data_IF_829075137149
#
_entry.id   IF_829075137149
#
_cell.length_a   1.000
_cell.length_b   1.000
_cell.length_c   1.000
_cell.angle_alpha   90.00
_cell.angle_beta   90.00
_cell.angle_gamma   90.00
#
_symmetry.space_group_name_H-M   'P 1'
#
loop_
_entity.id
_entity.type
_entity.pdbx_description
1 polymer ?
#
# COMPACT_ATOMS: atom_id res chain seq x y z
N UNK A 1 -25.64 20.88 -39.26
CA UNK A 1 -25.14 21.15 -37.80
C UNK A 1 -23.40 20.33 -37.71
N UNK A 2 -22.71 20.66 -37.66
CA UNK A 2 -20.99 19.82 -36.92
C UNK A 2 -21.41 19.68 -35.66
N UNK A 3 -21.52 18.20 -35.22
CA UNK A 3 -21.30 18.01 -33.85
C UNK A 3 -19.84 17.99 -34.45
N UNK A 4 -19.04 19.20 -33.47
CA UNK A 4 -17.31 18.80 -32.93
C UNK A 4 -17.84 17.20 -31.91
N UNK A 5 -16.76 16.67 -32.37
CA UNK A 5 -16.30 15.61 -31.81
C UNK A 5 -15.88 15.77 -30.06
N UNK A 6 -16.80 15.48 -29.47
CA UNK A 6 -16.73 14.96 -28.19
C UNK A 6 -15.24 14.76 -27.41
N UNK A 7 -14.39 15.67 -27.53
CA UNK A 7 -12.49 14.96 -27.18
C UNK A 7 -12.83 14.93 -25.69
N UNK A 8 -13.11 13.10 -25.46
CA UNK A 8 -12.66 12.59 -24.27
C UNK A 8 -11.56 12.18 -23.74
N UNK A 9 -11.08 12.57 -22.34
CA UNK A 9 -9.73 12.14 -21.64
C UNK A 9 -9.87 10.84 -21.39
N UNK A 10 -8.98 9.69 -21.41
CA UNK A 10 -8.82 8.50 -21.09
C UNK A 10 -7.40 8.50 -20.49
N UNK A 11 -7.35 8.28 -18.99
CA UNK A 11 -6.62 7.80 -18.18
C UNK A 11 -5.69 6.54 -17.90
N UNK A 12 -4.87 6.27 -18.64
CA UNK A 12 -3.80 5.13 -18.34
C UNK A 12 -2.85 5.00 -17.77
N UNK A 13 -2.54 4.06 -17.32
CA UNK A 13 -1.44 3.52 -16.24
C UNK A 13 -0.22 2.75 -17.37
N UNK A 14 0.89 3.80 -17.47
CA UNK A 14 1.80 2.95 -18.37
C UNK A 14 3.72 2.89 -17.22
N UNK A 15 4.04 1.54 -17.53
CA UNK A 15 5.01 1.54 -16.49
C UNK A 15 5.11 2.32 -15.12
N UNK A 16 4.05 2.19 -14.40
CA UNK A 16 3.49 2.70 -13.06
C UNK A 16 3.04 4.20 -12.83
N UNK A 17 3.56 4.72 -14.08
CA UNK A 17 3.31 6.13 -14.81
C UNK A 17 1.72 6.68 -14.66
N UNK A 18 0.85 7.31 -14.16
CA UNK A 18 -0.38 7.69 -15.01
C UNK A 18 -0.26 8.65 -16.47
N UNK A 19 -0.97 8.29 -17.14
CA UNK A 19 -1.06 9.16 -18.39
C UNK A 19 -2.35 9.64 -19.00
N UNK A 20 -2.52 10.90 -19.85
CA UNK A 20 -3.91 10.93 -20.52
C UNK A 20 -3.45 10.90 -21.31
N UNK A 21 -4.67 10.64 -22.26
CA UNK A 21 -4.68 10.32 -24.37
C UNK A 21 -5.87 11.16 -24.28
N UNK A 22 -5.69 12.54 -25.18
CA UNK A 22 -6.75 13.05 -25.15
C UNK A 22 -7.28 13.12 -26.34
N UNK A 23 -8.70 13.49 -26.96
CA UNK A 23 -9.20 13.47 -28.17
C UNK A 23 -9.53 11.89 -28.60
N UNK A 24 -10.00 10.81 -27.60
CA UNK A 24 -10.44 9.90 -27.18
C UNK A 24 -12.10 9.79 -27.80
N UNK A 25 -12.44 8.70 -28.84
CA UNK A 25 -14.23 8.94 -28.45
C UNK A 25 -14.54 7.78 -28.80
N UNK A 26 -16.08 7.47 -28.66
CA UNK A 26 -16.50 5.66 -28.46
C UNK A 26 -16.45 4.85 -29.75
N UNK A 27 -15.46 5.86 -31.03
CA UNK A 27 -15.28 4.69 -32.24
C UNK A 27 -13.83 4.51 -32.11
N UNK A 28 -12.61 5.30 -31.12
CA UNK A 28 -11.39 5.34 -31.17
C UNK A 28 -11.30 3.91 -30.50
N UNK A 29 -10.55 2.91 -31.51
CA UNK A 29 -10.04 1.68 -31.18
C UNK A 29 -8.88 1.33 -30.01
N UNK A 30 -8.90 0.40 -29.07
CA UNK A 30 -8.10 -0.02 -28.24
C UNK A 30 -6.43 0.05 -29.27
N UNK A 31 -6.53 -0.64 -30.26
CA UNK A 31 -5.51 -0.62 -30.74
C UNK A 31 -4.59 0.63 -31.17
N UNK A 32 -5.63 2.01 -31.89
CA UNK A 32 -4.95 3.13 -31.81
C UNK A 32 -4.38 3.95 -30.78
N UNK A 33 -5.20 3.50 -29.11
CA UNK A 33 -4.54 4.56 -28.05
C UNK A 33 -3.56 3.27 -27.79
N UNK A 34 -3.25 2.33 -28.05
CA UNK A 34 -1.78 1.21 -27.57
C UNK A 34 -0.82 1.46 -28.46
N UNK A 35 -1.18 1.90 -30.36
CA UNK A 35 -0.12 2.64 -31.11
C UNK A 35 0.06 4.04 -30.72
N UNK A 36 -0.65 4.99 -29.95
CA UNK A 36 -0.30 6.43 -29.68
C UNK A 36 0.68 6.28 -28.63
N UNK A 37 -0.25 5.38 -27.54
CA UNK A 37 0.40 5.35 -26.05
C UNK A 37 2.14 4.66 -26.43
N UNK A 38 2.23 4.04 -27.34
CA UNK A 38 3.51 2.88 -27.46
C UNK A 38 4.53 3.96 -28.53
N UNK A 39 4.23 5.03 -29.24
CA UNK A 39 5.04 5.78 -29.93
C UNK A 39 4.97 6.63 -28.94
N UNK A 40 4.87 7.20 -28.55
CA UNK A 40 4.46 8.72 -27.33
C UNK A 40 5.74 7.98 -26.47
N UNK A 41 6.07 7.07 -25.87
CA UNK A 41 6.64 5.89 -25.00
C UNK A 41 7.99 5.99 -25.74
N UNK A 42 8.08 5.54 -27.07
CA UNK A 42 9.08 5.56 -27.44
C UNK A 42 9.73 3.89 -27.69
N UNK A 43 8.66 3.04 -27.41
CA UNK A 43 8.82 1.49 -27.10
C UNK A 43 8.17 0.94 -28.46
N UNK A 44 8.97 -0.11 -29.23
CA UNK A 44 7.78 -0.77 -29.89
C UNK A 44 7.99 -2.12 -29.78
N UNK A 45 6.69 -3.03 -29.74
CA UNK A 45 6.49 -4.25 -29.22
C UNK A 45 4.99 -4.22 -29.65
N UNK A 46 4.41 -5.76 -28.64
CA UNK A 46 3.49 -5.96 -28.59
C UNK A 46 2.58 -5.16 -26.92
N UNK A 47 1.76 -4.99 -26.98
CA UNK A 47 1.30 -4.14 -25.97
C UNK A 47 -0.52 -4.30 -26.22
N UNK A 48 -1.07 -4.93 -24.91
CA UNK A 48 -2.75 -5.15 -24.61
C UNK A 48 -2.91 -4.02 -23.57
N UNK A 49 -3.90 -3.59 -23.92
CA UNK A 49 -4.81 -2.29 -23.21
C UNK A 49 -5.44 -3.76 -21.81
N UNK A 50 -5.47 -3.37 -20.91
CA UNK A 50 -5.78 -3.70 -19.64
C UNK A 50 -6.93 -2.69 -18.64
N UNK A 51 -8.35 -3.16 -18.53
CA UNK A 51 -9.33 -2.82 -17.66
C UNK A 51 -9.15 -3.25 -16.29
N UNK A 52 -8.41 -2.83 -15.45
CA UNK A 52 -8.68 -2.64 -14.35
C UNK A 52 -9.86 -2.59 -13.11
N UNK A 53 -10.94 -3.39 -12.74
CA UNK A 53 -12.10 -2.58 -11.85
C UNK A 53 -11.93 -3.67 -10.58
N UNK A 54 -11.29 -2.65 -9.28
CA UNK A 54 -11.18 -3.48 -8.10
C UNK A 54 -10.32 -4.80 -8.56
N UNK A 55 -10.46 -5.81 -8.53
CA UNK A 55 -9.78 -7.44 -8.00
C UNK A 55 -10.05 -7.77 -9.10
N UNK A 56 -10.60 -7.52 -10.38
CA UNK A 56 -11.23 -7.93 -11.70
C UNK A 56 -10.15 -7.18 -13.05
N UNK A 57 -9.40 -7.51 -13.72
CA UNK A 57 -8.72 -7.30 -14.25
C UNK A 57 -8.69 -8.13 -15.82
N UNK A 58 -9.30 -7.27 -17.25
CA UNK A 58 -10.03 -7.55 -18.16
C UNK A 58 -8.76 -7.12 -19.37
N UNK A 59 -8.61 -8.18 -20.43
CA UNK A 59 -8.09 -7.51 -21.57
C UNK A 59 -8.97 -7.27 -22.82
N UNK A 60 -8.48 -6.08 -23.31
CA UNK A 60 -9.24 -5.67 -23.89
C UNK A 60 -8.95 -5.96 -25.35
N UNK A 61 -9.40 -6.48 -25.99
CA UNK A 61 -9.02 -7.09 -27.83
C UNK A 61 -9.14 -5.07 -28.81
N UNK A 62 -8.33 -5.76 -30.06
CA UNK A 62 -7.48 -4.67 -30.22
C UNK A 62 -8.93 -3.61 -30.92
N UNK A 63 -10.22 -4.21 -31.39
CA UNK A 63 -10.91 -4.07 -31.94
C UNK A 63 -12.31 -3.40 -31.29
N UNK A 64 -11.86 -3.76 -29.67
CA UNK A 64 -12.79 -2.87 -28.99
C UNK A 64 -12.59 -1.38 -29.00
N UNK A 65 -13.47 -0.44 -28.37
CA UNK A 65 -13.26 1.11 -28.18
C UNK A 65 -13.36 1.05 -26.44
N UNK A 66 -11.95 1.63 -25.73
CA UNK A 66 -12.06 1.88 -24.67
C UNK A 66 -13.05 2.32 -23.83
N UNK A 67 -13.54 3.43 -24.24
CA UNK A 67 -15.10 4.15 -23.79
C UNK A 67 -15.79 3.31 -23.73
N UNK A 68 -16.30 2.47 -24.85
CA UNK A 68 -17.89 1.83 -24.69
C UNK A 68 -17.19 0.82 -24.00
N UNK A 69 -15.71 0.19 -23.44
CA UNK A 69 -15.46 -0.56 -22.73
C UNK A 69 -15.73 -0.15 -20.89
N UNK A 70 -15.47 1.27 -20.54
CA UNK A 70 -15.81 1.57 -19.49
C UNK A 70 -17.21 1.59 -19.38
N UNK A 71 -18.27 2.09 -20.58
CA UNK A 71 -19.70 2.31 -20.24
C UNK A 71 -20.49 1.10 -20.04
N UNK A 72 -19.36 0.13 -20.76
CA UNK A 72 -20.19 -1.95 -19.98
C UNK A 72 -20.00 -1.49 -18.53
N UNK A 73 -19.07 -1.29 -18.18
CA UNK A 73 -19.28 -0.71 -16.13
C UNK A 73 -20.31 -0.46 -15.62
N UNK A 74 -21.26 0.65 -15.88
CA UNK A 74 -22.10 1.12 -15.81
C UNK A 74 -22.18 1.79 -14.59
N UNK A 75 -22.42 2.00 -13.37
CA UNK A 75 -22.10 2.59 -12.18
C UNK A 75 -20.64 2.90 -11.83
N UNK A 76 -19.93 2.14 -12.53
CA UNK A 76 -18.51 1.79 -11.43
C UNK A 76 -17.28 2.41 -12.36
N UNK A 77 -18.28 2.90 -13.89
CA UNK A 77 -17.35 3.41 -14.76
C UNK A 77 -16.18 4.38 -14.52
N UNK A 78 -16.36 5.33 -13.21
CA UNK A 78 -14.99 6.22 -12.30
C UNK A 78 -14.10 5.25 -12.16
N UNK A 79 -14.81 3.94 -11.26
CA UNK A 79 -13.59 3.70 -10.68
C UNK A 79 -12.48 2.66 -11.96
N UNK A 80 -12.94 2.74 -13.10
CA UNK A 80 -12.30 1.79 -14.34
C UNK A 80 -10.84 2.43 -14.09
N UNK A 81 -9.82 1.80 -14.47
CA UNK A 81 -8.07 2.34 -14.66
C UNK A 81 -7.96 1.14 -15.78
N UNK A 82 -7.60 2.15 -17.20
CA UNK A 82 -6.67 1.42 -18.21
C UNK A 82 -5.12 1.42 -17.38
N UNK A 83 -4.45 -0.09 -17.87
CA UNK A 83 -3.07 -0.01 -17.91
C UNK A 83 -2.68 -0.58 -19.17
N UNK A 84 -1.64 0.07 -19.76
CA UNK A 84 -0.95 -0.56 -21.06
C UNK A 84 -0.25 -1.63 -20.43
N UNK A 85 -0.18 -3.15 -20.79
CA UNK A 85 0.71 -4.08 -20.43
C UNK A 85 1.46 -4.52 -21.77
N UNK A 86 2.65 -4.98 -21.32
CA UNK A 86 3.85 -5.44 -22.36
C UNK A 86 3.69 -6.98 -22.71
N UNK A 87 3.16 -6.98 -23.79
CA UNK A 87 2.87 -8.75 -24.02
C UNK A 87 3.94 -9.48 -25.09
N UNK A 88 4.60 -8.98 -25.39
CA UNK A 88 6.47 -9.66 -25.88
C UNK A 88 7.77 -8.66 -25.90
N UNK A 89 8.61 -9.47 -26.31
CA UNK A 89 9.93 -8.65 -25.68
C UNK A 89 10.25 -8.19 -26.66
N UNK A 90 10.67 -6.34 -26.76
CA UNK A 90 10.81 -5.65 -27.47
C UNK A 90 12.18 -6.03 -28.27
N UNK A 91 12.24 -5.45 -29.07
CA UNK A 91 13.64 -5.68 -30.08
C UNK A 91 14.89 -4.67 -29.75
N UNK A 92 14.58 -4.06 -28.62
CA UNK A 92 15.47 -2.99 -28.34
C UNK A 92 15.57 -3.86 -26.70
N UNK A 93 16.81 -3.88 -26.30
CA UNK A 93 17.38 -4.95 -24.94
C UNK A 93 17.51 -3.85 -23.77
N UNK A 94 16.54 -4.09 -23.00
CA UNK A 94 16.88 -3.78 -20.95
C UNK A 94 16.01 -4.58 -20.58
N UNK A 95 16.14 -5.38 -19.28
CA UNK A 95 14.83 -5.80 -18.80
C UNK A 95 14.35 -5.35 -17.65
N UNK A 96 13.27 -4.92 -17.33
CA UNK A 96 12.50 -5.21 -16.30
C UNK A 96 11.50 -6.24 -16.00
N UNK A 97 11.19 -6.41 -14.58
CA UNK A 97 10.53 -7.51 -14.05
C UNK A 97 8.96 -7.40 -14.14
N UNK A 98 8.82 -8.79 -15.03
CA UNK A 98 6.96 -8.78 -14.64
C UNK A 98 7.03 -10.40 -14.54
N UNK A 99 6.64 -11.37 -13.59
CA UNK A 99 6.32 -12.51 -13.66
C UNK A 99 5.31 -13.26 -14.30
N UNK A 100 5.37 -13.16 -15.65
CA UNK A 100 4.17 -13.76 -16.25
C UNK A 100 4.89 -14.94 -16.96
N UNK A 101 4.82 -16.51 -16.62
CA UNK A 101 5.38 -17.40 -17.32
C UNK A 101 3.87 -17.32 -18.87
N UNK A 102 4.36 -17.51 -19.81
CA UNK A 102 3.49 -17.39 -21.26
C UNK A 102 2.36 -17.82 -20.76
N UNK A 103 0.79 -17.69 -21.31
CA UNK A 103 0.34 -19.08 -21.14
C UNK A 103 0.60 -19.81 -21.77
N UNK A 104 1.17 -21.37 -20.92
CA UNK A 104 1.42 -22.11 -22.07
C UNK A 104 0.41 -22.59 -23.16
N UNK A 105 1.27 -22.36 -24.55
CA UNK A 105 0.76 -22.83 -25.92
C UNK A 105 0.45 -23.96 -25.77
N UNK A 106 -0.76 -24.70 -25.53
CA UNK A 106 -0.35 -26.17 -25.09
C UNK A 106 -0.27 -27.09 -26.91
N UNK A 107 0.75 -27.71 -25.85
CA UNK A 107 1.47 -28.34 -27.57
C UNK A 107 0.78 -29.24 -28.15
N UNK A 108 -0.51 -29.73 -27.33
CA UNK A 108 -1.82 -30.91 -27.72
C UNK A 108 -2.09 -30.71 -29.81
N UNK A 109 -1.38 -29.69 -30.33
CA UNK A 109 -1.85 -30.04 -32.01
C UNK A 109 -0.30 -30.09 -32.11
N UNK A 110 1.07 -29.63 -32.10
CA UNK A 110 2.05 -29.89 -32.60
C UNK A 110 2.61 -31.71 -33.38
N UNK A 111 1.89 -32.62 -32.53
CA UNK A 111 2.80 -34.04 -32.74
C UNK A 111 1.96 -34.84 -33.82
N UNK A 112 0.85 -34.14 -34.44
CA UNK A 112 0.45 -35.03 -35.46
C UNK A 112 1.78 -35.19 -36.60
N UNK A 113 2.16 -36.70 -36.99
CA UNK A 113 3.30 -36.70 -37.67
C UNK A 113 2.52 -36.00 -39.22
N UNK A 114 3.58 -35.31 -39.87
CA UNK A 114 3.78 -34.65 -41.00
C UNK A 114 2.61 -35.34 -42.21
N UNK A 115 1.64 -35.31 -42.22
CA UNK A 115 1.02 -35.93 -43.45
C UNK A 115 1.13 -35.48 -44.93
N UNK A 116 1.55 -36.60 -45.89
CA UNK A 116 2.20 -35.90 -47.04
C UNK A 116 1.43 -35.04 -47.85
N UNK A 117 1.70 -34.06 -47.85
CA UNK A 117 0.48 -33.05 -48.86
C UNK A 117 0.43 -33.48 -50.29
N UNK A 118 -0.85 -34.12 -51.14
CA UNK A 118 -0.44 -34.23 -52.37
C UNK A 118 0.02 -32.60 -53.23
N UNK A 119 0.42 -33.37 -53.59
CA UNK A 119 0.72 -31.69 -54.72
C UNK A 119 -0.26 -32.06 -55.22
N UNK A 120 -0.65 -29.81 -55.64
CA UNK A 120 -2.09 -29.94 -55.80
C UNK A 120 -2.20 -29.41 -57.41
N UNK A 121 -2.23 -30.49 -58.04
CA UNK A 121 -2.71 -31.14 -59.13
C UNK A 121 -3.98 -30.59 -59.32
N UNK A 122 -4.69 -29.47 -59.79
CA UNK A 122 -5.97 -29.01 -59.30
C UNK A 122 -6.81 -30.00 -60.18
N UNK A 123 -8.67 -30.55 -59.75
CA UNK A 123 -9.57 -30.81 -60.32
C UNK A 123 -10.11 -30.69 -59.26
N UNK A 124 -11.73 -30.39 -59.26
CA UNK A 124 -12.99 -30.21 -57.78
C UNK A 124 -13.24 -31.43 -57.78
N UNK A 125 -12.78 -32.54 -57.19
CA UNK A 125 -13.68 -33.85 -57.29
C UNK A 125 -14.27 -33.97 -56.01
N UNK A 126 -15.95 -34.17 -55.95
CA UNK A 126 -16.77 -33.86 -55.04
C UNK A 126 -16.68 -35.35 -53.87
N UNK A 127 -17.12 -34.95 -53.23
CA UNK A 127 -16.67 -35.56 -51.84
C UNK A 127 -17.76 -36.69 -51.61
N UNK A 128 -17.59 -38.10 -52.16
CA UNK A 128 -18.33 -38.82 -52.07
C UNK A 128 -17.90 -39.91 -50.87
N UNK A 129 -19.14 -39.41 -49.82
CA UNK A 129 -19.52 -39.96 -48.94
C UNK A 129 -19.48 -41.77 -49.05
N UNK A 130 -18.96 -42.62 -47.84
CA UNK A 130 -18.72 -43.96 -47.75
C UNK A 130 -20.20 -44.64 -47.67
N UNK A 131 -20.86 -45.55 -48.19
CA UNK A 131 -22.06 -46.24 -47.54
C UNK A 131 -21.51 -47.87 -48.03
N UNK A 132 -21.68 -48.71 -47.05
CA UNK A 132 -21.14 -49.57 -47.15
C UNK A 132 -22.83 -50.74 -47.11
N UNK A 133 -23.05 -51.55 -48.31
CA UNK A 133 -24.19 -52.63 -48.45
C UNK A 133 -24.02 -53.73 -49.23
N UNK A 134 -24.34 -54.60 -48.83
CA UNK A 134 -23.99 -55.77 -48.42
C UNK A 134 -24.22 -56.98 -50.70
N UNK A 135 -23.69 -57.86 -50.33
CA UNK A 135 -23.93 -58.69 -51.81
C UNK A 135 -25.08 -59.78 -51.66
N UNK A 136 -26.04 -60.08 -52.44
CA UNK A 136 -27.08 -61.23 -52.91
C UNK A 136 -27.12 -61.61 -54.05
N UNK A 137 -26.73 -62.87 -54.51
CA UNK A 137 -26.86 -63.99 -54.96
C UNK A 137 -28.21 -63.85 -56.48
N UNK A 138 -27.82 -64.23 -57.51
CA UNK A 138 -28.19 -64.85 -58.49
C UNK A 138 -29.31 -64.41 -59.09
N UNK A 139 -29.73 -64.15 -60.53
CA UNK A 139 -29.30 -65.64 -61.50
C UNK A 139 -29.59 -64.40 -62.95
N UNK A 140 -28.73 -65.51 -63.84
CA UNK A 140 -28.98 -65.00 -65.17
C UNK A 140 -30.16 -66.39 -66.12
N UNK A 141 -30.14 -66.50 -67.23
CA UNK A 141 -29.73 -65.38 -68.22
C UNK A 141 -30.22 -65.13 -70.37
N UNK A 142 -29.26 -64.41 -70.50
CA UNK A 142 -29.69 -64.08 -72.15
C UNK A 142 -28.52 -64.23 -72.77
N UNK A 143 -28.36 -65.23 -73.33
CA UNK A 143 -27.02 -64.98 -74.96
C UNK A 143 -27.14 -64.48 -75.90
N UNK A 144 -26.41 -64.79 -77.15
CA UNK A 144 -24.87 -64.96 -77.20
C UNK A 144 -24.41 -63.65 -77.94
N UNK A 145 -23.08 -63.05 -77.91
CA UNK A 145 -21.78 -63.16 -78.65
C UNK A 145 -22.04 -61.99 -79.86
N UNK A 146 -20.82 -61.86 -80.50
CA UNK A 146 -19.14 -62.00 -80.82
C UNK A 146 -18.15 -61.15 -80.78
N UNK A 147 -16.75 -61.47 -80.79
CA UNK A 147 -15.86 -60.74 -81.26
C UNK A 147 -15.39 -59.39 -80.18
N UNK A 148 -14.21 -59.57 -79.54
CA UNK A 148 -13.23 -58.54 -79.34
C UNK A 148 -12.12 -59.37 -79.00
N UNK A 149 -10.67 -58.80 -79.75
CA UNK A 149 -9.22 -59.25 -79.41
C UNK A 149 -9.36 -58.85 -77.90
N UNK A 150 -8.47 -60.04 -77.28
CA UNK A 150 -7.86 -59.91 -75.99
C UNK A 150 -6.63 -59.09 -76.08
N UNK A 151 -7.01 -57.71 -75.89
CA UNK A 151 -6.48 -56.64 -75.55
C UNK A 151 -6.76 -56.71 -73.38
N UNK A 152 -5.31 -56.47 -73.09
CA UNK A 152 -5.26 -56.93 -71.49
C UNK A 152 -5.99 -54.99 -71.04
N UNK A 153 -6.95 -56.21 -70.30
CA UNK A 153 -8.30 -54.81 -69.47
C UNK A 153 -7.98 -53.86 -68.56
N UNK A 154 -7.94 -52.75 -69.36
CA UNK A 154 -7.09 -51.32 -68.89
C UNK A 154 -6.93 -51.49 -67.00
N UNK A 155 -8.71 -51.57 -66.84
CA UNK A 155 -8.85 -51.39 -65.56
C UNK A 155 -8.17 -52.22 -64.35
N UNK A 156 -8.06 -53.61 -64.68
CA UNK A 156 -6.94 -53.99 -63.82
C UNK A 156 -5.66 -54.06 -63.82
N UNK A 157 -5.00 -53.06 -64.31
CA UNK A 157 -4.11 -52.84 -63.76
C UNK A 157 -3.73 -51.49 -62.77
N UNK A 158 -4.77 -50.41 -63.06
CA UNK A 158 -5.07 -49.25 -62.45
C UNK A 158 -5.68 -49.81 -61.46
N UNK A 159 -6.74 -50.28 -60.85
CA UNK A 159 -7.42 -51.15 -59.53
C UNK A 159 -6.35 -51.90 -58.94
N UNK A 160 -5.17 -52.34 -59.68
CA UNK A 160 -3.57 -52.96 -58.32
C UNK A 160 -2.70 -52.21 -58.03
N UNK A 161 -2.70 -50.93 -59.17
CA UNK A 161 -2.14 -49.66 -58.54
C UNK A 161 -2.99 -48.82 -57.37
N UNK A 162 -3.60 -48.59 -57.65
CA UNK A 162 -4.71 -47.88 -56.39
C UNK A 162 -4.55 -48.54 -54.98
N UNK A 163 -4.24 -50.12 -55.01
CA UNK A 163 -4.39 -51.16 -54.04
C UNK A 163 -2.97 -51.16 -53.29
N UNK A 164 -2.09 -50.71 -54.61
CA UNK A 164 -0.70 -50.83 -53.86
C UNK A 164 -0.25 -49.73 -53.16
N UNK A 165 -0.80 -48.53 -53.80
CA UNK A 165 -0.76 -47.31 -53.06
C UNK A 165 -1.32 -47.42 -51.79
N UNK A 166 -2.72 -47.97 -51.93
CA UNK A 166 -3.12 -48.24 -50.52
C UNK A 166 -2.56 -48.79 -49.22
N UNK A 167 -1.92 -49.65 -49.61
CA UNK A 167 -1.17 -50.99 -48.96
C UNK A 167 0.11 -49.71 -48.50
N UNK A 168 0.86 -48.96 -49.31
CA UNK A 168 2.06 -48.36 -49.27
C UNK A 168 1.35 -47.33 -48.04
N UNK A 169 0.52 -46.48 -48.18
CA UNK A 169 -0.25 -45.52 -47.56
C UNK A 169 -0.20 -46.57 -45.98
N UNK A 170 -1.38 -47.57 -46.01
CA UNK A 170 -1.93 -48.63 -44.56
C UNK A 170 -0.32 -48.69 -43.76
N UNK A 171 0.85 -49.19 -44.64
CA UNK A 171 2.41 -49.22 -44.01
C UNK A 171 2.77 -48.88 -43.35
N UNK A 172 2.67 -47.23 -43.73
CA UNK A 172 3.00 -46.25 -43.47
C UNK A 172 2.25 -45.31 -42.48
N UNK A 173 1.19 -45.91 -41.91
CA UNK A 173 0.50 -45.55 -41.00
C UNK A 173 0.63 -46.68 -39.45
N UNK A 174 0.34 -47.52 -39.95
CA UNK A 174 1.09 -48.98 -39.01
C UNK A 174 2.48 -48.47 -38.50
N UNK A 175 3.74 -47.91 -39.08
CA UNK A 175 4.93 -47.72 -39.09
C UNK A 175 4.89 -46.09 -37.77
N UNK A 176 4.06 -46.09 -37.69
CA UNK A 176 3.85 -44.36 -36.69
C UNK A 176 3.56 -45.29 -35.36
N UNK A 177 2.90 -46.53 -34.90
CA UNK A 177 2.89 -46.79 -33.72
C UNK A 177 3.92 -46.48 -32.20
N UNK A 178 4.94 -46.74 -32.95
CA UNK A 178 6.18 -46.75 -31.40
C UNK A 178 6.43 -44.80 -31.70
N UNK A 179 5.92 -44.42 -32.48
CA UNK A 179 5.85 -42.77 -32.05
C UNK A 179 4.49 -42.35 -31.37
N UNK A 180 3.36 -43.19 -31.73
CA UNK A 180 2.11 -42.74 -30.37
C UNK A 180 2.15 -43.37 -29.51
N UNK A 181 2.78 -44.23 -29.13
CA UNK A 181 3.07 -45.01 -27.80
C UNK A 181 4.09 -43.86 -27.40
N UNK A 182 5.29 -43.02 -27.97
CA UNK A 182 6.30 -42.69 -27.10
C UNK A 182 5.51 -41.38 -26.75
N UNK A 183 4.82 -40.44 -27.31
CA UNK A 183 3.79 -39.58 -27.00
C UNK A 183 2.93 -39.80 -25.57
N UNK A 184 1.85 -40.87 -25.70
CA UNK A 184 1.29 -41.24 -25.12
C UNK A 184 2.28 -41.56 -23.28
N UNK A 185 3.34 -42.00 -23.37
CA UNK A 185 3.87 -42.14 -22.48
C UNK A 185 4.74 -40.94 -22.19
N UNK A 186 4.62 -39.97 -22.58
CA UNK A 186 4.95 -38.43 -22.52
C UNK A 186 3.67 -37.68 -21.96
N UNK A 187 2.45 -38.08 -22.37
CA UNK A 187 1.17 -37.53 -21.96
C UNK A 187 0.76 -38.12 -20.47
N UNK A 188 0.95 -39.62 -20.47
CA UNK A 188 1.09 -39.62 -19.22
C UNK A 188 1.52 -39.87 -17.88
N UNK A 189 3.45 -39.40 -17.78
CA UNK A 189 4.11 -38.59 -17.23
C UNK A 189 3.81 -37.16 -17.39
N UNK A 190 3.35 -36.60 -17.95
CA UNK A 190 2.68 -34.63 -17.49
C UNK A 190 1.98 -34.82 -16.91
N UNK A 191 0.99 -35.81 -17.06
CA UNK A 191 -0.59 -36.55 -16.36
C UNK A 191 -0.19 -36.39 -14.82
N UNK A 192 0.96 -37.71 -14.47
CA UNK A 192 1.21 -37.62 -13.33
C UNK A 192 2.01 -36.46 -12.57
N UNK A 193 2.80 -35.72 -13.59
CA UNK A 193 3.37 -34.64 -13.27
C UNK A 193 2.33 -33.36 -12.25
N UNK A 194 1.06 -33.73 -13.30
CA UNK A 194 0.15 -32.28 -12.62
C UNK A 194 -0.56 -32.92 -11.63
N UNK A 195 -1.03 -34.36 -11.50
CA UNK A 195 -1.43 -35.21 -10.53
C UNK A 195 -0.33 -34.87 -9.29
N UNK A 196 0.86 -34.69 -9.39
CA UNK A 196 1.86 -34.75 -8.40
C UNK A 196 1.84 -32.96 -7.51
N UNK A 197 1.54 -32.24 -8.60
CA UNK A 197 1.54 -30.73 -8.20
C UNK A 197 0.09 -30.42 -7.68
N UNK A 198 -0.86 -30.54 -8.00
CA UNK A 198 -2.17 -30.92 -7.55
C UNK A 198 -2.48 -31.33 -5.94
N UNK A 199 -1.79 -32.96 -6.05
CA UNK A 199 -1.52 -33.52 -4.22
C UNK A 199 -1.12 -32.62 -3.34
N UNK A 200 0.66 -31.82 -3.73
CA UNK A 200 1.20 -30.79 -3.15
C UNK A 200 0.02 -29.74 -2.92
N UNK A 201 -0.35 -29.45 -3.63
CA UNK A 201 -1.02 -28.32 -3.63
C UNK A 201 -2.16 -28.64 -2.74
N UNK A 202 -2.95 -29.34 -2.85
CA UNK A 202 -4.08 -30.12 -1.73
C UNK A 202 -3.59 -30.22 0.09
N UNK A 203 -2.07 -30.99 -0.17
CA UNK A 203 -1.88 -31.04 1.21
C UNK A 203 -1.65 -29.72 1.79
N UNK A 204 -0.75 -28.87 1.04
CA UNK A 204 -0.06 -27.42 1.67
C UNK A 204 -1.77 -26.60 2.42
N UNK A 205 -2.82 -26.91 1.50
CA UNK A 205 -3.59 -26.07 1.41
C UNK A 205 -4.46 -26.56 2.91
N UNK A 206 -4.36 -27.84 2.63
CA UNK A 206 -4.83 -29.31 4.39
C UNK A 206 -3.96 -28.55 5.51
N UNK A 207 -2.94 -28.59 5.36
CA UNK A 207 -1.97 -28.00 6.73
C UNK A 207 -2.10 -26.52 7.07
N UNK A 208 -2.31 -25.71 5.70
CA UNK A 208 -2.96 -24.29 6.45
C UNK A 208 -4.28 -24.32 6.85
N UNK A 209 -4.99 -25.20 6.97
CA UNK A 209 -6.55 -25.35 7.26
C UNK A 209 -6.19 -25.43 8.51
N UNK A 210 -5.47 -26.83 9.00
CA UNK A 210 -5.29 -27.22 10.55
C UNK A 210 -4.56 -26.27 10.84
N UNK A 211 -3.73 -25.39 10.41
CA UNK A 211 -3.34 -24.51 11.33
C UNK A 211 -4.28 -22.90 11.82
N UNK A 212 -4.76 -22.71 10.94
CA UNK A 212 -5.41 -21.51 11.17
C UNK A 212 -7.04 -22.53 12.42
N UNK A 213 -7.57 -23.44 12.44
CA UNK A 213 -8.19 -24.25 13.38
C UNK A 213 -7.30 -24.29 14.55
N UNK A 214 -6.36 -25.11 14.59
CA UNK A 214 -5.36 -24.87 15.95
C UNK A 214 -5.36 -23.41 16.50
N UNK A 215 -5.49 -22.38 15.68
CA UNK A 215 -5.04 -21.12 16.01
C UNK A 215 -6.59 -20.11 16.77
N UNK A 216 -7.99 -20.99 16.51
CA UNK A 216 -9.41 -20.51 16.13
C UNK A 216 -9.29 -21.51 18.01
N UNK A 217 -9.09 -22.81 17.96
CA UNK A 217 -9.12 -23.29 19.42
C UNK A 217 -8.37 -22.79 20.42
N UNK A 218 -7.81 -22.11 20.14
CA UNK A 218 -6.35 -20.87 20.77
C UNK A 218 -7.23 -19.79 21.30
N UNK A 219 -7.76 -19.77 20.15
CA UNK A 219 -8.21 -18.19 20.35
C UNK A 219 -9.74 -18.74 21.64
N UNK A 220 -10.86 -19.29 20.92
CA UNK A 220 -11.42 -19.66 21.72
C UNK A 220 -11.07 -20.02 23.19
N UNK A 221 -10.09 -20.87 23.52
CA UNK A 221 -9.95 -21.58 24.80
C UNK A 221 -8.94 -20.14 25.62
N UNK A 222 -8.63 -19.26 25.33
CA UNK A 222 -8.45 -17.56 25.80
C UNK A 222 -9.52 -16.98 25.82
N UNK A 223 -10.40 -16.65 24.92
CA UNK A 223 -11.64 -16.41 25.61
C UNK A 223 -12.34 -16.33 26.43
N UNK A 224 -12.49 -17.96 26.95
CA UNK A 224 -13.19 -18.90 27.75
C UNK A 224 -12.05 -18.76 28.93
N UNK A 225 -11.14 -18.34 29.29
CA UNK A 225 -10.25 -18.28 30.55
C UNK A 225 -10.48 -16.43 30.79
N UNK A 226 -10.76 -15.68 30.22
CA UNK A 226 -10.72 -13.75 30.46
C UNK A 226 -12.33 -14.12 30.60
N UNK A 227 -13.54 -14.81 30.32
CA UNK A 227 -15.06 -15.38 30.92
C UNK A 227 -14.72 -15.46 32.06
N UNK A 228 -13.91 -16.52 31.95
CA UNK A 228 -13.89 -17.05 33.48
C UNK A 228 -13.19 -16.60 34.27
N UNK A 229 -12.13 -15.42 34.04
CA UNK A 229 -11.64 -14.49 35.42
C UNK A 229 -11.93 -12.91 35.55
N UNK A 230 -13.48 -12.68 34.30
CA UNK A 230 -14.63 -11.70 34.61
C UNK A 230 -15.56 -12.14 35.74
N UNK A 231 -16.09 -13.31 35.57
CA UNK A 231 -16.75 -13.56 36.26
C UNK A 231 -16.60 -14.37 37.92
N UNK A 232 -15.20 -14.70 37.44
CA UNK A 232 -14.88 -14.68 39.16
C UNK A 232 -14.60 -13.79 39.84
N UNK A 233 -15.60 -13.71 41.30
CA UNK A 233 -15.31 -12.57 42.05
C UNK A 233 -14.27 -12.68 43.10
N UNK A 234 -13.05 -11.82 42.25
CA UNK A 234 -11.91 -11.61 42.84
C UNK A 234 -11.50 -11.29 44.31
N UNK A 235 -11.17 -12.17 45.19
CA UNK A 235 -10.86 -11.24 46.37
C UNK A 235 -9.72 -9.91 46.48
N UNK A 236 -10.02 -8.79 47.44
CA UNK A 236 -9.31 -7.92 47.04
C UNK A 236 -7.88 -7.79 46.85
N UNK A 237 -7.09 -8.24 45.78
CA UNK A 237 -5.64 -8.72 45.57
C UNK A 237 -4.89 -7.35 46.57
N UNK A 238 -3.85 -8.16 46.76
CA UNK A 238 -2.88 -7.15 47.77
C UNK A 238 -2.34 -5.83 46.41
N UNK A 239 -2.48 -6.33 45.41
CA UNK A 239 -2.05 -5.46 43.94
C UNK A 239 -3.39 -4.52 44.07
N UNK A 240 -4.17 -4.35 43.71
CA UNK A 240 -5.54 -3.93 43.98
C UNK A 240 -5.46 -2.79 45.04
N UNK A 241 -5.10 -3.19 46.27
CA UNK A 241 -5.41 -2.44 47.81
C UNK A 241 -3.81 -1.57 47.45
N UNK A 242 -2.68 -1.95 46.81
CA UNK A 242 -1.45 -1.44 46.45
C UNK A 242 -2.00 0.09 46.02
N UNK A 243 -2.51 -0.53 44.25
CA UNK A 243 -3.04 0.72 44.13
C UNK A 243 -4.09 1.13 43.98
N UNK A 244 -4.40 1.54 44.93
CA UNK A 244 -5.35 2.51 45.29
C UNK A 244 -4.71 3.08 47.18
N UNK A 245 -4.11 2.89 47.26
CA UNK A 245 -3.13 3.40 48.23
C UNK A 245 -1.94 4.38 47.42
N UNK A 246 -1.69 4.01 46.44
CA UNK A 246 -0.60 4.63 45.57
C UNK A 246 -1.34 6.13 44.64
N UNK A 247 -2.65 5.19 45.25
CA UNK A 247 -3.77 6.99 44.55
C UNK A 247 -3.73 7.59 45.42
N UNK A 248 -4.17 7.37 46.74
CA UNK A 248 -4.51 8.42 47.65
C UNK A 248 -3.06 8.96 47.89
N UNK A 249 -1.90 8.69 47.85
CA UNK A 249 -0.72 8.87 48.25
C UNK A 249 -0.52 10.18 47.16
N UNK A 250 -0.80 9.78 45.54
CA UNK A 250 -0.69 10.90 45.11
C UNK A 250 -1.79 11.89 45.40
N UNK A 251 -3.11 12.02 45.19
CA UNK A 251 -3.92 13.05 45.76
C UNK A 251 -3.51 13.35 46.73
N UNK A 252 -2.97 13.21 47.83
CA UNK A 252 -2.27 13.46 49.24
C UNK A 252 -1.02 14.85 48.29
N UNK A 253 -0.18 14.20 47.56
CA UNK A 253 1.11 14.68 47.15
C UNK A 253 0.50 16.46 46.02
N UNK A 254 -0.59 15.99 45.14
CA UNK A 254 -1.23 17.26 44.69
C UNK A 254 -1.63 18.42 45.66
N UNK A 255 -2.20 17.55 46.80
CA UNK A 255 -2.58 18.85 47.54
C UNK A 255 -1.85 19.46 48.09
N UNK A 256 -0.70 18.79 48.12
CA UNK A 256 0.37 19.62 49.00
C UNK A 256 1.29 20.18 47.67
N UNK A 257 1.51 20.11 47.06
CA UNK A 257 1.79 20.93 45.51
C UNK A 257 0.98 22.13 45.22
N UNK A 258 -0.29 22.22 45.48
CA UNK A 258 -1.08 23.04 45.61
C UNK A 258 -0.90 24.09 46.55
N UNK A 259 -0.93 23.27 47.71
CA UNK A 259 -0.67 24.58 48.74
C UNK A 259 0.59 25.40 49.11
N UNK A 260 2.06 24.22 48.52
CA UNK A 260 3.22 24.78 48.37
C UNK A 260 3.56 25.97 47.38
N UNK A 261 2.60 25.44 46.18
CA UNK A 261 2.65 26.85 45.14
C UNK A 261 1.24 28.04 45.73
N UNK A 262 0.54 28.08 46.40
CA UNK A 262 0.24 28.84 47.11
C UNK A 262 0.79 30.00 48.05
N UNK A 263 1.43 28.91 48.76
CA UNK A 263 2.17 29.77 49.91
C UNK A 263 4.10 30.47 49.33
N UNK A 264 4.12 29.91 47.79
CA UNK A 264 5.03 30.31 47.29
C UNK A 264 4.59 32.19 46.51
N UNK A 265 2.71 31.89 45.67
CA UNK A 265 2.95 33.26 45.26
C UNK A 265 1.98 34.19 46.42
N UNK A 266 2.07 33.53 47.91
CA UNK A 266 2.02 35.01 48.63
C UNK A 266 3.27 35.24 49.25
N UNK A 267 4.75 34.78 48.73
CA UNK A 267 5.99 35.36 49.06
C UNK A 267 6.58 35.73 48.02
N UNK A 268 6.16 35.66 46.75
CA UNK A 268 6.36 36.20 45.75
C UNK A 268 5.94 37.82 45.87
N UNK A 269 4.44 38.20 46.17
CA UNK A 269 3.79 39.22 46.00
C UNK A 269 4.13 40.02 47.09
N UNK A 270 4.39 39.42 48.23
CA UNK A 270 4.98 40.44 49.17
C UNK A 270 6.62 40.79 49.37
N UNK A 271 7.21 39.95 48.20
CA UNK A 271 8.69 40.52 47.74
C UNK A 271 8.65 41.58 46.31
N UNK A 272 7.43 41.43 45.67
CA UNK A 272 7.08 42.48 44.93
C UNK A 272 6.73 43.47 45.62
N UNK A 273 5.75 43.54 46.83
CA UNK A 273 5.05 44.81 47.70
C UNK A 273 6.83 45.34 48.35
N UNK A 274 7.42 44.42 48.41
CA UNK A 274 8.69 45.18 49.36
C UNK A 274 9.75 45.88 48.55
N UNK A 275 9.97 45.56 47.14
CA UNK A 275 10.67 45.92 45.65
C UNK A 275 9.92 47.58 45.58
N UNK A 276 8.65 47.67 45.38
CA UNK A 276 8.30 48.56 45.40
C UNK A 276 8.06 49.58 46.43
N UNK A 277 8.10 49.35 47.61
CA UNK A 277 8.63 50.11 49.06
C UNK A 277 10.07 50.44 49.16
N UNK A 278 10.71 49.72 48.90
CA UNK A 278 12.63 50.14 48.79
C UNK A 278 12.39 51.03 47.10
N UNK A 279 11.50 50.88 46.31
CA UNK A 279 11.71 51.73 45.00
C UNK A 279 10.95 53.13 45.28
N UNK A 280 10.21 53.26 46.52
CA UNK A 280 9.56 54.22 46.92
C UNK A 280 10.81 55.28 48.01
N UNK A 281 10.96 54.72 48.78
CA UNK A 281 12.10 55.13 49.74
C UNK A 281 13.50 55.45 49.15
N UNK A 282 13.97 55.14 47.79
CA UNK A 282 15.25 55.62 46.74
C UNK A 282 14.40 56.82 46.00
N UNK A 283 13.67 56.78 45.88
CA UNK A 283 12.91 57.88 45.29
C UNK A 283 12.82 58.97 46.21
N UNK A 284 12.27 58.95 47.48
CA UNK A 284 12.49 60.05 48.35
C UNK A 284 13.57 60.51 48.87
N UNK A 285 14.82 59.37 48.82
CA UNK A 285 16.22 59.66 48.78
C UNK A 285 16.63 60.52 48.06
N UNK A 286 16.41 60.38 46.69
CA UNK A 286 16.69 61.14 45.43
C UNK A 286 16.19 62.96 45.84
N UNK A 287 14.86 62.64 46.23
CA UNK A 287 14.51 64.02 46.28
C UNK A 287 15.17 64.89 47.39
N UNK A 288 14.79 64.33 48.62
CA UNK A 288 16.20 65.17 49.73
C UNK A 288 17.39 64.69 49.22
N UNK A 289 17.91 64.30 48.65
CA UNK A 289 19.55 64.34 47.84
C UNK A 289 19.30 66.15 47.12
N UNK A 290 18.52 65.88 46.30
CA UNK A 290 18.02 67.16 45.46
C UNK A 290 18.12 68.89 46.18
N UNK A 291 16.89 68.67 47.34
CA UNK A 291 16.94 69.08 47.89
C UNK A 291 17.53 69.73 49.05
N UNK A 292 19.35 68.70 49.35
CA UNK A 292 20.01 69.10 50.21
C UNK A 292 21.20 69.79 49.32
N UNK A 293 20.93 69.19 48.00
CA UNK A 293 22.05 70.04 46.88
C UNK A 293 21.35 71.51 46.83
N UNK A 294 20.52 71.87 46.94
CA UNK A 294 19.92 73.15 46.50
C UNK A 294 20.24 74.12 47.34
N UNK A 295 19.87 73.57 49.10
CA UNK A 295 20.27 74.62 49.76
C UNK A 295 21.46 74.66 50.23
N UNK A 296 22.82 73.39 49.60
CA UNK A 296 24.09 73.55 49.65
C UNK A 296 24.69 74.63 48.69
N UNK A 297 23.96 74.88 47.65
CA UNK A 297 24.03 75.76 46.48
C UNK A 297 23.88 77.19 46.76
N UNK A 298 22.88 77.09 47.67
CA UNK A 298 21.89 78.57 48.04
C UNK A 298 22.99 79.07 49.06
N UNK A 299 23.54 78.52 50.34
CA UNK A 299 24.27 78.59 51.13
C UNK A 299 25.87 79.24 50.20
N UNK A 300 26.21 78.54 49.41
CA UNK A 300 27.62 78.68 48.29
C UNK A 300 27.22 80.25 47.89
N UNK A 301 26.40 80.32 47.63
CA UNK A 301 25.68 81.33 46.64
C UNK A 301 25.82 82.85 47.68
N UNK A 302 25.37 82.61 49.14
CA UNK A 302 25.36 83.48 50.32
C UNK A 302 26.28 83.98 50.87
N UNK A 303 27.59 82.66 50.80
CA UNK A 303 28.73 83.18 51.31
C UNK A 303 29.89 83.53 50.11
N UNK A 304 29.24 83.42 48.64
CA UNK A 304 29.74 84.13 47.28
C UNK A 304 29.66 86.05 47.74
N UNK A 305 28.33 85.91 48.15
CA UNK A 305 27.68 87.15 48.16
C UNK A 305 27.69 88.06 49.54
N UNK A 306 28.33 87.74 50.23
CA UNK A 306 28.61 88.30 51.51
C UNK A 306 30.19 89.14 51.41
N UNK A 307 30.09 90.30 51.27
CA UNK A 307 30.88 91.37 51.38
C UNK A 307 30.88 91.81 53.18
N UNK A 308 31.84 92.06 53.61
CA UNK A 308 32.09 92.00 54.99
C UNK A 308 31.72 93.28 55.61
N UNK A 309 30.18 92.83 56.74
CA UNK A 309 29.56 94.12 57.38
C UNK A 309 28.34 93.65 57.58
N UNK A 310 27.54 93.98 58.66
CA UNK A 310 28.32 94.02 59.80
C UNK A 310 27.12 93.91 60.91
N UNK A 311 27.56 93.69 62.39
CA UNK A 311 26.87 93.35 63.78
C UNK A 311 25.27 94.01 63.91
N UNK A 312 24.50 93.53 64.63
CA UNK A 312 25.06 92.91 65.96
C UNK A 312 23.44 92.11 66.46
N UNK A 313 23.48 91.46 67.95
CA UNK A 313 22.45 91.65 68.79
C UNK A 313 21.65 90.55 68.75
N UNK A 314 21.45 90.01 70.23
CA UNK A 314 21.01 88.35 70.52
C UNK A 314 19.56 89.00 71.44
N UNK A 315 18.92 87.69 72.18
CA UNK A 315 18.89 86.49 72.98
C UNK A 315 17.39 87.03 73.37
N UNK A 316 16.03 85.86 73.93
CA UNK A 316 16.43 84.78 74.91
C UNK A 316 15.39 83.71 74.74
N UNK A 317 15.33 82.51 75.07
CA UNK A 317 15.19 81.00 76.20
C UNK A 317 13.49 80.72 75.89
N UNK A 318 13.30 79.51 75.51
CA UNK A 318 12.94 78.34 76.51
C UNK A 318 12.85 77.03 75.97
N UNK A 319 12.78 75.69 76.35
CA UNK A 319 13.49 75.06 77.28
C UNK A 319 13.01 73.47 77.88
N UNK A 320 13.98 72.80 77.56
CA UNK A 320 13.58 71.51 78.55
C UNK A 320 12.65 70.42 77.52
N UNK A 321 12.77 69.31 77.78
CA UNK A 321 14.09 67.97 78.46
C UNK A 321 14.66 67.22 77.78
N UNK A 322 15.48 66.47 77.39
CA UNK A 322 15.60 65.31 77.17
C UNK A 322 15.22 64.18 78.55
N UNK A 323 15.87 63.08 79.30
CA UNK A 323 16.13 61.91 78.34
C UNK A 323 15.47 60.13 77.91
N UNK A 324 15.78 59.67 76.90
CA UNK A 324 15.89 58.13 77.17
C UNK A 324 15.81 57.12 75.94
N UNK A 325 17.59 56.40 75.95
CA UNK A 325 17.80 55.62 75.16
C UNK A 325 18.43 54.75 76.44
N UNK A 326 18.70 53.00 76.36
CA UNK A 326 19.32 52.78 74.73
C UNK A 326 18.55 51.15 74.69
N UNK A 327 18.40 50.50 73.67
CA UNK A 327 19.17 48.96 73.16
C UNK A 327 18.22 48.64 72.00
N UNK A 328 19.10 47.88 71.62
CA UNK A 328 18.92 47.10 70.66
C UNK A 328 18.61 45.46 70.96
N UNK A 329 18.28 44.52 70.81
CA UNK A 329 19.04 43.39 70.55
C UNK A 329 18.64 42.63 68.86
N UNK A 330 19.95 42.10 68.48
CA UNK A 330 19.66 41.27 67.56
C UNK A 330 19.09 39.92 67.64
N UNK A 331 18.27 39.50 66.72
CA UNK A 331 18.02 38.43 66.65
C UNK A 331 18.20 37.73 65.74
N UNK A 332 19.39 36.95 64.89
CA UNK A 332 18.82 36.86 63.70
C UNK A 332 18.17 35.01 64.01
N UNK A 333 17.28 34.90 63.43
CA UNK A 333 16.44 33.52 63.54
C UNK A 333 16.88 32.93 62.33
N UNK A 334 18.18 32.05 62.16
CA UNK A 334 18.69 31.20 60.93
C UNK A 334 17.22 29.95 60.96
N UNK A 335 16.49 29.74 59.89
CA UNK A 335 15.71 28.21 60.02
C UNK A 335 16.64 27.90 58.77
N UNK A 336 18.05 27.05 59.43
CA UNK A 336 18.30 25.73 57.88
C UNK A 336 17.21 24.99 57.89
N UNK A 337 17.07 24.43 57.29
CA UNK A 337 16.40 23.07 56.63
C UNK A 337 17.34 22.04 57.15
N UNK A 338 16.20 21.11 57.98
CA UNK A 338 17.30 20.06 58.19
C UNK A 338 16.79 19.06 57.00
N UNK A 339 17.90 18.32 56.53
CA UNK A 339 18.42 17.66 55.40
C UNK A 339 17.73 15.78 56.21
N UNK A 340 16.59 15.59 55.56
CA UNK A 340 16.74 14.39 56.36
C UNK A 340 17.33 13.44 55.25
N UNK A 341 17.96 12.11 56.26
CA UNK A 341 18.60 11.25 55.23
C UNK A 341 17.93 9.96 54.69
N UNK A 342 17.99 10.35 53.33
CA UNK A 342 17.35 9.48 52.21
C UNK A 342 18.15 8.27 52.48
N UNK A 343 17.33 7.06 53.15
CA UNK A 343 17.57 5.71 52.66
C UNK A 343 17.68 4.88 51.35
N UNK A 344 18.78 4.77 51.09
CA UNK A 344 18.96 3.90 50.11
C UNK A 344 18.85 2.56 50.71
N UNK A 345 17.89 2.15 49.59
CA UNK A 345 17.05 0.25 49.87
C UNK A 345 17.53 -0.23 48.04
N UNK A 346 18.53 -0.52 47.86
CA UNK A 346 19.38 -1.10 46.38
C UNK A 346 19.82 -2.39 46.75
N UNK A 347 19.47 -3.28 47.41
CA UNK A 347 19.40 -4.78 46.65
C UNK A 347 18.73 -5.73 47.41
#
# INVERSE_FOLDING_TARGET
MLSGPVAMELKVWVDGIQRVVCGVSEQTTCQEVVVALAQAIGQTGRFVLVQRLREKERQLLPQECPVGAQATCGQFASDVQFVLRRTGPSLTGRPSSDSCPPPERCPIRASLPPKPRPVLRGEPHKALTFSLGCPRLASSPALPEPVASVAPMPGCCEDLQDLEQRVQRNAAELGQEAFWEQELRREQAREREGQARLQALSAATAEHAARLQALDAQACALEAKLRLAAEAPGPPSPTASATERLRQDLAAQERQSVEVQGSLALVSRALEAAEHALQAQAQELEELNRELRQCNLQQFIQQAGAAPGTQDLMPPARGKSLPGAPQNPALVSSLSPEVAPMRQNWR
#
